data_IF_108430473760
#
_entry.id   IF_108430473760
#
_cell.length_a   1.000
_cell.length_b   1.000
_cell.length_c   1.000
_cell.angle_alpha   90.00
_cell.angle_beta   90.00
_cell.angle_gamma   90.00
#
_symmetry.space_group_name_H-M   'P 1'
#
loop_
_entity.id
_entity.type
_entity.pdbx_description
1 polymer ?
#
# COMPACT_ATOMS: atom_id res chain seq x y z
N UNK A 1 2.06 5.55 -1.67
CA UNK A 1 1.15 5.94 0.07
C UNK A 1 1.02 4.40 0.36
N UNK A 2 0.01 3.77 -0.60
CA UNK A 2 -0.29 2.90 -0.39
C UNK A 2 0.56 1.43 0.45
N UNK A 3 1.52 0.88 -0.27
CA UNK A 3 2.71 0.27 0.12
C UNK A 3 3.49 0.65 1.17
N UNK A 4 3.60 2.14 1.97
CA UNK A 4 4.40 2.97 2.54
C UNK A 4 3.72 2.88 3.92
N UNK A 5 2.57 3.01 3.65
CA UNK A 5 1.27 2.51 5.13
C UNK A 5 1.43 1.79 5.75
N UNK A 6 1.17 0.81 5.60
CA UNK A 6 1.48 -0.33 6.40
C UNK A 6 2.87 -0.76 6.76
N UNK A 7 3.97 -0.05 6.02
CA UNK A 7 5.47 -0.08 6.54
C UNK A 7 5.24 0.99 8.24
N UNK A 8 4.74 1.68 8.14
CA UNK A 8 4.82 3.05 8.79
C UNK A 8 4.27 2.54 10.15
N UNK A 9 3.09 1.47 9.75
CA UNK A 9 2.37 0.84 11.05
C UNK A 9 2.97 0.12 11.46
N UNK A 10 3.89 -1.00 11.09
CA UNK A 10 4.91 -2.17 11.22
C UNK A 10 5.95 -1.40 12.20
N UNK A 11 6.26 -0.25 11.83
CA UNK A 11 7.55 0.23 12.16
C UNK A 11 6.82 1.37 13.85
N UNK A 12 6.29 1.40 14.17
CA UNK A 12 4.98 1.98 14.86
C UNK A 12 5.05 1.25 16.03
N UNK A 13 4.98 0.10 15.34
CA UNK A 13 4.64 -1.54 16.56
C UNK A 13 6.05 -2.28 16.95
N UNK A 14 7.10 -1.96 16.12
CA UNK A 14 8.59 -2.39 16.36
C UNK A 14 9.36 -1.07 17.51
N UNK A 15 8.73 0.34 17.34
CA UNK A 15 9.10 0.86 17.76
C UNK A 15 8.12 1.35 19.43
N UNK A 16 7.24 1.13 19.32
CA UNK A 16 6.55 0.86 20.54
C UNK A 16 7.20 -0.73 21.48
N UNK A 17 7.41 -1.76 21.13
CA UNK A 17 7.70 -2.64 21.46
C UNK A 17 9.49 -2.65 22.13
N UNK A 18 10.05 -2.12 21.14
CA UNK A 18 11.53 -1.31 21.94
C UNK A 18 11.56 -0.83 22.90
N UNK A 19 10.54 0.29 23.30
CA UNK A 19 9.97 1.49 24.79
C UNK A 19 9.33 0.03 26.14
N UNK A 20 8.44 -0.70 25.81
CA UNK A 20 8.06 -2.00 26.53
C UNK A 20 9.03 -2.84 26.87
N UNK A 21 10.41 -2.93 25.79
CA UNK A 21 11.40 -3.96 26.47
C UNK A 21 11.97 -3.13 27.60
N UNK A 22 13.25 -1.83 27.02
CA UNK A 22 13.77 -0.84 27.47
C UNK A 22 12.90 -0.65 29.31
N UNK A 23 11.81 -0.05 29.09
CA UNK A 23 11.35 -0.39 30.68
C UNK A 23 11.42 -1.66 31.38
N UNK A 24 11.02 -2.74 30.72
CA UNK A 24 11.62 -4.06 31.35
C UNK A 24 13.14 -3.91 31.99
N UNK A 25 13.91 -3.38 31.05
CA UNK A 25 15.56 -3.55 31.60
C UNK A 25 15.80 -2.78 32.73
N UNK A 26 14.88 -1.33 32.57
CA UNK A 26 15.23 -0.46 33.91
C UNK A 26 14.63 -0.85 35.11
N UNK A 27 13.10 -1.06 35.17
CA UNK A 27 12.54 -1.15 36.24
C UNK A 27 12.35 -2.78 36.39
N UNK A 28 12.43 -3.81 36.09
CA UNK A 28 12.26 -4.90 35.70
C UNK A 28 10.80 -5.39 35.34
N UNK A 29 10.28 -6.09 35.54
CA UNK A 29 8.98 -6.82 34.85
C UNK A 29 8.04 -5.90 35.00
N UNK A 30 8.36 -4.33 35.76
CA UNK A 30 7.50 -3.24 36.16
C UNK A 30 5.98 -3.50 36.26
N UNK A 31 5.29 -3.10 36.58
CA UNK A 31 3.71 -2.64 36.61
C UNK A 31 3.22 -3.62 35.28
N UNK A 32 2.25 -4.47 35.20
CA UNK A 32 1.90 -5.36 34.09
C UNK A 32 0.65 -4.56 33.42
N UNK A 33 0.19 -2.96 33.77
CA UNK A 33 -0.85 -2.06 33.45
C UNK A 33 0.05 -1.21 32.72
N UNK A 34 1.09 -0.62 32.91
CA UNK A 34 1.88 0.28 32.21
C UNK A 34 2.47 -0.54 30.99
N UNK A 35 2.80 -2.08 30.90
CA UNK A 35 3.55 -2.45 29.65
C UNK A 35 2.10 -2.86 29.02
N UNK A 36 0.96 -3.22 29.46
CA UNK A 36 -0.54 -3.43 28.39
C UNK A 36 -0.85 -2.43 28.26
N UNK A 37 -0.15 -1.19 27.98
CA UNK A 37 -0.63 0.13 27.60
C UNK A 37 0.02 0.50 26.12
N UNK A 38 1.44 0.20 26.15
CA UNK A 38 2.61 0.21 25.70
C UNK A 38 2.36 -0.76 24.36
N UNK A 39 2.09 -1.95 24.69
CA UNK A 39 1.70 -2.61 23.91
C UNK A 39 0.53 -2.42 22.91
N UNK A 40 -0.33 -1.92 23.56
CA UNK A 40 -1.93 -1.36 22.76
C UNK A 40 -1.53 -0.47 22.13
N UNK A 41 -0.60 0.30 22.36
CA UNK A 41 -0.63 1.74 21.70
C UNK A 41 0.69 0.93 20.23
N UNK A 42 1.28 0.58 20.40
CA UNK A 42 2.33 -0.42 19.21
C UNK A 42 1.11 -0.85 18.50
N UNK A 43 0.01 -1.57 19.04
CA UNK A 43 -0.69 -2.40 17.89
C UNK A 43 -1.65 -1.16 16.79
N UNK A 44 -2.59 -0.28 17.83
CA UNK A 44 -3.07 1.00 17.42
C UNK A 44 -2.39 1.28 16.22
N UNK A 45 -1.02 2.01 15.85
CA UNK A 45 -0.32 2.02 15.09
C UNK A 45 -0.46 1.29 13.69
N UNK A 46 -0.38 -0.42 14.01
CA UNK A 46 -0.49 -1.25 12.75
C UNK A 46 -2.01 -0.74 12.33
N UNK A 47 -3.11 -0.91 13.24
CA UNK A 47 -4.42 -0.41 12.89
C UNK A 47 -4.36 0.54 11.79
N UNK A 48 -4.18 1.80 12.48
CA UNK A 48 -4.22 3.26 11.13
C UNK A 48 -3.38 3.13 9.85
N UNK A 49 -2.11 2.39 10.43
CA UNK A 49 -1.57 2.41 8.76
C UNK A 49 -2.37 1.25 8.45
N UNK A 50 -2.99 -0.21 8.46
CA UNK A 50 -4.09 -0.73 7.71
C UNK A 50 -4.95 -0.19 7.43
N UNK A 51 -5.48 1.14 8.39
CA UNK A 51 -7.29 1.29 7.90
C UNK A 51 -6.85 2.54 6.55
N UNK A 52 -5.37 3.37 6.59
CA UNK A 52 -5.34 4.10 5.26
C UNK A 52 -4.91 3.37 3.93
N UNK A 53 -4.26 1.87 4.27
CA UNK A 53 -4.08 1.32 3.61
C UNK A 53 -4.69 0.69 2.32
N UNK A 54 -5.60 -0.29 2.97
CA UNK A 54 -6.94 -0.66 2.24
C UNK A 54 -7.96 0.48 1.30
N UNK A 55 -8.15 1.56 1.55
CA UNK A 55 -8.89 2.50 0.66
C UNK A 55 -7.68 3.19 -0.13
N UNK A 56 -6.72 2.91 0.10
CA UNK A 56 -5.68 3.91 -1.19
C UNK A 56 -5.19 3.04 -1.95
N UNK A 57 -5.41 1.42 -1.92
CA UNK A 57 -4.73 0.35 -2.53
C UNK A 57 -6.12 0.38 -3.90
N UNK A 58 -7.60 0.23 -2.90
CA UNK A 58 -8.85 0.41 -3.63
C UNK A 58 -8.84 1.22 -4.95
N UNK A 59 -8.68 2.62 -4.21
CA UNK A 59 -8.51 3.88 -5.19
C UNK A 59 -7.26 3.58 -6.26
N UNK A 60 -6.55 3.14 -6.08
CA UNK A 60 -5.60 2.69 -7.17
C UNK A 60 -5.37 1.77 -8.09
N UNK A 61 -6.18 0.79 -7.45
CA UNK A 61 -6.87 -0.24 -8.42
C UNK A 61 -7.98 0.20 -9.48
N UNK A 62 -8.64 0.99 -8.93
CA UNK A 62 -9.83 1.42 -9.88
C UNK A 62 -9.19 2.29 -10.99
N UNK A 63 -8.34 3.64 -10.24
CA UNK A 63 -7.77 4.68 -11.51
C UNK A 63 -6.61 3.32 -12.48
N UNK A 64 -6.00 2.65 -11.84
CA UNK A 64 -5.16 1.71 -13.04
C UNK A 64 -5.81 1.22 -14.02
N UNK A 65 -7.02 0.27 -13.47
CA UNK A 65 -8.13 -0.55 -14.06
C UNK A 65 -8.36 0.33 -15.50
N UNK A 66 -8.60 1.85 -14.94
CA UNK A 66 -9.06 2.92 -16.27
C UNK A 66 -8.42 2.89 -16.84
N UNK A 67 -7.26 3.34 -16.66
CA UNK A 67 -5.78 3.47 -17.43
C UNK A 67 -5.75 2.45 -18.48
N UNK A 68 -5.59 1.18 -17.84
CA UNK A 68 -5.11 0.10 -18.57
C UNK A 68 -6.42 -0.07 -19.97
N UNK A 69 -7.86 0.41 -19.67
CA UNK A 69 -8.71 0.12 -20.55
C UNK A 69 -8.39 0.73 -21.34
N UNK A 70 -8.04 2.33 -21.68
CA UNK A 70 -7.88 3.52 -21.88
C UNK A 70 -6.14 3.00 -22.90
N UNK A 71 -5.31 2.71 -22.43
CA UNK A 71 -4.16 1.99 -23.46
C UNK A 71 -4.86 0.68 -24.27
N UNK A 72 -5.44 -0.48 -23.71
CA UNK A 72 -5.54 -1.14 -24.58
C UNK A 72 -6.53 -1.08 -25.88
N UNK A 73 -7.44 0.40 -25.88
CA UNK A 73 -8.61 1.07 -27.00
C UNK A 73 -7.62 1.77 -27.70
N UNK A 74 -5.96 2.05 -27.16
CA UNK A 74 -5.27 2.74 -27.66
C UNK A 74 -4.51 1.92 -28.87
N UNK A 75 -4.11 0.72 -28.27
CA UNK A 75 -3.53 -0.11 -28.87
C UNK A 75 -4.07 -0.87 -30.26
N UNK A 76 -5.36 -0.73 -29.63
CA UNK A 76 -6.70 -1.54 -31.09
C UNK A 76 -6.45 -0.83 -32.06
N UNK A 77 -6.94 0.71 -31.64
CA UNK A 77 -6.68 1.96 -32.80
C UNK A 77 -5.56 1.89 -33.42
N UNK A 78 -4.47 2.35 -32.98
CA UNK A 78 -3.27 2.10 -33.22
C UNK A 78 -3.06 0.99 -34.40
N UNK A 79 -3.05 -0.27 -34.23
CA UNK A 79 -3.28 -1.46 -34.79
C UNK A 79 -4.06 -1.09 -35.72
N UNK A 80 -5.36 -1.07 -35.97
CA UNK A 80 -6.52 -0.72 -36.89
C UNK A 80 -5.50 0.00 -38.37
N UNK A 81 -5.20 0.97 -37.64
CA UNK A 81 -4.61 2.26 -38.68
C UNK A 81 -3.34 1.61 -39.14
N UNK A 82 -2.21 1.05 -38.74
CA UNK A 82 -1.61 0.27 -39.69
C UNK A 82 -1.78 -0.77 -40.29
N UNK A 83 -2.84 -1.65 -40.14
CA UNK A 83 -3.71 -2.65 -41.05
C UNK A 83 -4.10 -1.67 -42.39
N UNK A 84 -4.85 -1.09 -41.95
CA UNK A 84 -5.34 -0.06 -43.23
C UNK A 84 -4.37 0.47 -43.83
N UNK A 85 -3.35 1.44 -43.74
CA UNK A 85 -2.14 1.95 -44.05
C UNK A 85 -1.29 0.52 -45.16
N UNK A 86 -1.06 -0.40 -44.23
CA UNK A 86 -0.40 -1.97 -44.89
C UNK A 86 -1.07 -2.20 -46.13
N UNK A 87 -2.65 -2.04 -46.23
CA UNK A 87 -3.51 -2.60 -46.88
C UNK A 87 -3.40 -1.83 -48.65
N UNK A 88 -3.55 -0.57 -48.38
CA UNK A 88 -3.22 0.73 -49.26
C UNK A 88 -1.96 0.51 -49.84
N UNK A 89 -1.22 0.26 -49.14
CA UNK A 89 0.25 0.34 -49.92
C UNK A 89 -0.24 -0.92 -50.83
N UNK A 90 -0.46 -2.21 -50.78
CA UNK A 90 -0.37 -3.39 -51.38
C UNK A 90 -1.58 -3.09 -52.39
N UNK A 91 -2.50 -2.50 -52.38
CA UNK A 91 -3.44 -2.14 -53.30
C UNK A 91 -2.96 -1.10 -54.81
N UNK A 92 -1.92 -0.32 -53.89
CA UNK A 92 -1.62 0.67 -55.47
C UNK A 92 -0.10 -0.38 -56.05
#
# INVERSE_FOLDING_TARGET
IATIAPLGGLLGTVTGMIQVFQQITVYGAGDPTIMAGGISQALMTTVLGITVAIPTIFMHTVVKSRADNIIHILEEQATGMIAEKAERLAAG
#
